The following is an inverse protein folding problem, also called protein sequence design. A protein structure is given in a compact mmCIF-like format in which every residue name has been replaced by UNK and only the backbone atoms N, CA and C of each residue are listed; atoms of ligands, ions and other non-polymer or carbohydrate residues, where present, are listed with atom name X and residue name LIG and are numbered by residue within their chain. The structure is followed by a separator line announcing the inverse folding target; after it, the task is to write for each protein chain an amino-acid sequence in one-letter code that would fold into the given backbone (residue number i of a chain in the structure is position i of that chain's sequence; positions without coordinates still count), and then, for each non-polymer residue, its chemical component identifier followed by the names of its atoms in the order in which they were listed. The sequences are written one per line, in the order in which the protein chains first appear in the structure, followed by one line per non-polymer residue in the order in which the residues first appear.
data_IF_912994764218
#
_entry.id   IF_912994764218
#
_cell.length_a   1.000
_cell.length_b   1.000
_cell.length_c   1.000
_cell.angle_alpha   90.00
_cell.angle_beta   90.00
_cell.angle_gamma   90.00
#
_symmetry.space_group_name_H-M   'P 1'
#
loop_
_entity.id
_entity.type
_entity.pdbx_description
1 polymer ?
#
# COMPACT_ATOMS: atom_id res chain seq x y z
N UNK A 1 -2.57 -20.03 16.59
CA UNK A 1 -3.42 -18.56 15.83
C UNK A 1 -4.01 -17.54 16.37
N UNK A 2 -4.26 -17.32 17.82
CA UNK A 2 -3.98 -16.08 18.37
C UNK A 2 -2.56 -15.79 19.39
N UNK A 3 -1.70 -16.08 19.08
CA UNK A 3 -0.25 -15.96 18.90
C UNK A 3 0.10 -15.44 17.94
N UNK A 4 -0.19 -15.97 16.64
CA UNK A 4 0.26 -15.14 16.07
C UNK A 4 -0.22 -14.01 15.11
N UNK A 5 -1.60 -13.81 15.60
CA UNK A 5 -2.01 -12.47 15.43
C UNK A 5 -1.89 -11.89 15.91
N UNK A 6 -1.41 -11.83 17.33
CA UNK A 6 -0.90 -10.65 18.19
C UNK A 6 0.15 -10.42 17.93
N UNK A 7 1.30 -11.08 17.29
CA UNK A 7 2.83 -10.76 16.91
C UNK A 7 2.36 -9.96 15.55
N UNK A 8 1.38 -10.20 14.70
CA UNK A 8 1.52 -9.39 13.31
C UNK A 8 0.65 -7.91 14.13
N UNK A 9 -0.17 -8.01 14.58
CA UNK A 9 -1.00 -6.69 15.39
C UNK A 9 0.59 -5.94 15.35
N UNK A 10 0.96 -6.70 16.90
CA UNK A 10 2.50 -5.87 17.23
C UNK A 10 3.11 -5.34 16.41
N UNK A 11 3.68 -6.04 15.42
CA UNK A 11 4.75 -5.50 13.97
C UNK A 11 3.95 -4.32 13.98
N UNK A 12 2.52 -4.46 13.38
CA UNK A 12 2.18 -3.05 13.01
C UNK A 12 2.02 -1.70 13.98
N UNK A 13 1.88 -2.30 14.83
CA UNK A 13 1.39 -0.65 15.87
C UNK A 13 3.01 -0.42 16.05
N UNK A 14 4.27 -1.34 16.09
CA UNK A 14 5.46 -0.76 16.18
C UNK A 14 6.09 0.14 14.92
N UNK A 15 5.23 -0.78 13.86
CA UNK A 15 5.81 0.30 12.77
C UNK A 15 5.07 1.80 12.81
N UNK A 16 4.01 1.72 12.61
CA UNK A 16 3.08 2.60 12.79
C UNK A 16 3.77 4.02 13.98
N UNK A 17 3.97 3.08 14.94
CA UNK A 17 4.54 4.21 16.01
C UNK A 17 6.07 4.64 15.67
N UNK A 18 7.02 3.91 14.78
CA UNK A 18 8.35 4.70 15.04
C UNK A 18 8.55 5.35 13.53
N UNK A 19 7.60 5.70 12.94
CA UNK A 19 7.78 6.02 11.56
C UNK A 19 7.69 7.33 11.92
N UNK A 20 8.89 8.20 11.42
CA UNK A 20 8.61 9.40 11.38
C UNK A 20 8.55 9.97 9.60
N UNK A 21 7.54 10.93 9.50
CA UNK A 21 7.16 11.42 8.39
C UNK A 21 8.04 12.12 7.34
N UNK A 22 8.64 12.55 8.27
CA UNK A 22 9.66 13.36 7.36
C UNK A 22 10.72 12.27 6.27
N UNK A 23 11.16 11.17 7.10
CA UNK A 23 12.15 10.61 6.30
C UNK A 23 11.61 9.25 5.36
N UNK A 24 12.18 9.23 4.58
CA UNK A 24 12.06 7.90 3.64
C UNK A 24 12.41 7.00 3.91
N UNK A 25 11.80 5.65 3.68
CA UNK A 25 12.13 4.31 3.97
C UNK A 25 12.02 3.14 2.57
N UNK A 26 12.47 2.09 3.06
CA UNK A 26 12.49 1.38 1.74
C UNK A 26 11.36 0.63 1.57
N UNK A 27 11.38 0.13 0.28
CA UNK A 27 10.55 -0.50 -0.23
C UNK A 27 10.48 -1.95 0.65
N UNK A 28 11.21 -2.17 1.25
CA UNK A 28 11.19 -3.60 1.77
C UNK A 28 10.41 -3.59 3.14
N UNK A 29 11.00 -2.41 3.81
CA UNK A 29 9.71 -1.93 5.37
C UNK A 29 8.75 -1.90 4.84
N UNK A 30 8.40 -1.52 4.00
CA UNK A 30 7.12 -1.31 3.44
C UNK A 30 6.28 -2.78 3.27
N UNK A 31 6.89 -3.64 2.51
CA UNK A 31 6.72 -4.68 2.11
C UNK A 31 6.80 -5.71 3.52
N UNK A 32 7.57 -5.53 4.33
CA UNK A 32 7.37 -6.51 5.38
C UNK A 32 5.67 -5.56 6.23
N UNK A 33 5.40 -4.39 6.40
CA UNK A 33 4.43 -4.12 7.01
C UNK A 33 3.27 -4.84 6.70
N UNK A 34 2.91 -4.36 4.96
CA UNK A 34 2.02 -4.95 4.24
C UNK A 34 2.28 -6.54 4.22
N UNK A 35 3.05 -7.21 4.47
CA UNK A 35 3.08 -8.84 4.53
C UNK A 35 1.87 -9.25 6.14
N UNK A 36 2.29 -8.73 6.99
CA UNK A 36 1.64 -8.18 8.59
C UNK A 36 0.06 -7.60 8.31
N UNK A 37 0.04 -6.67 7.49
CA UNK A 37 -1.60 -6.23 7.63
C UNK A 37 -2.20 -6.68 6.64
N UNK A 38 -1.66 -7.23 5.68
CA UNK A 38 -2.21 -8.51 5.12
C UNK A 38 -2.61 -9.61 5.67
N UNK A 39 -1.94 -10.12 6.35
CA UNK A 39 -2.38 -11.31 7.68
C UNK A 39 -3.64 -11.06 8.49
N UNK A 40 -3.57 -9.82 9.26
CA UNK A 40 -5.01 -9.21 9.95
C UNK A 40 -5.75 -9.34 9.12
N UNK A 41 -6.09 -8.87 7.50
CA UNK A 41 -6.94 -8.34 7.35
C UNK A 41 -7.79 -10.04 6.71
N UNK A 42 -6.57 -10.84 6.27
CA UNK A 42 -6.92 -11.96 5.64
C UNK A 42 -7.79 -12.89 6.91
N UNK A 43 -7.72 -12.51 8.38
CA UNK A 43 -8.02 -13.14 9.79
C UNK A 43 -9.76 -12.40 9.49
N UNK A 44 -9.67 -11.29 9.12
CA UNK A 44 -10.79 -10.70 9.26
C UNK A 44 -11.98 -11.31 8.22
N UNK A 45 -11.93 -10.64 6.81
CA UNK A 45 -12.51 -11.14 5.66
C UNK A 45 -12.05 -12.19 5.09
N UNK A 46 -11.43 -13.65 5.15
CA UNK A 46 -11.24 -14.44 4.83
C UNK A 46 -10.87 -14.57 2.87
N UNK A 47 -11.71 -15.31 2.61
CA UNK A 47 -11.70 -15.38 1.06
C UNK A 47 -12.31 -14.26 0.07
N UNK A 48 -12.54 -12.95 1.19
CA UNK A 48 -13.38 -11.69 0.50
C UNK A 48 -12.46 -11.10 -0.15
N UNK A 49 -11.42 -11.05 -0.60
CA UNK A 49 -10.15 -10.44 -0.98
C UNK A 49 -8.67 -11.34 -1.07
N UNK A 50 -8.06 -10.88 -2.37
CA UNK A 50 -6.89 -11.37 -2.34
C UNK A 50 -5.77 -10.53 -2.75
N UNK A 51 -4.72 -10.62 -1.91
CA UNK A 51 -3.44 -9.55 -2.27
C UNK A 51 -2.28 -10.70 -2.82
N UNK A 52 -1.96 -9.62 -3.97
CA UNK A 52 -0.58 -10.29 -4.58
C UNK A 52 0.48 -9.56 -4.45
N UNK A 53 1.61 -9.69 -3.80
CA UNK A 53 3.23 -9.08 -3.99
C UNK A 53 3.79 -9.48 -4.93
N UNK A 54 4.34 -8.95 -5.84
CA UNK A 54 5.55 -8.80 -7.20
C UNK A 54 6.53 -8.21 -7.16
N UNK A 55 7.29 -8.53 -6.68
CA UNK A 55 8.77 -7.06 -6.09
C UNK A 55 9.85 -7.83 -6.32
N UNK A 56 10.21 -7.13 -7.65
CA UNK A 56 11.75 -7.31 -8.01
C UNK A 56 12.71 -7.54 -6.63
N UNK A 57 13.40 -8.61 -6.41
CA UNK A 57 14.49 -8.03 -5.47
C UNK A 57 15.17 -7.01 -5.26
N UNK A 58 16.02 -6.54 -6.42
CA UNK A 58 16.59 -5.41 -6.91
C UNK A 58 16.11 -4.39 -6.95
N UNK A 59 14.48 -4.08 -6.53
CA UNK A 59 13.82 -2.83 -6.33
C UNK A 59 13.95 -2.58 -4.69
N UNK A 60 13.80 -3.44 -3.69
CA UNK A 60 14.04 -3.53 -2.30
C UNK A 60 14.30 -2.39 -2.11
N UNK A 61 15.21 -2.04 -2.26
CA UNK A 61 16.20 -1.18 -1.53
C UNK A 61 15.67 0.15 -1.93
N UNK A 62 15.05 0.55 -3.05
CA UNK A 62 14.74 1.89 -3.55
C UNK A 62 13.34 2.53 -2.21
N UNK A 63 13.41 3.35 -2.48
CA UNK A 63 12.62 4.47 -0.67
C UNK A 63 11.37 4.96 -1.53
N UNK A 64 10.40 5.57 -0.54
CA UNK A 64 9.17 5.92 -0.93
C UNK A 64 8.65 6.40 0.37
N UNK A 65 7.53 7.40 1.04
CA UNK A 65 7.65 7.91 2.13
C UNK A 65 6.96 6.57 2.74
N UNK A 66 7.08 6.62 4.60
CA UNK A 66 6.91 5.91 5.13
C UNK A 66 5.14 5.82 5.00
N UNK A 67 4.47 4.52 5.39
CA UNK A 67 2.96 4.35 5.93
C UNK A 67 2.45 4.74 4.20
N UNK A 68 2.91 4.93 3.08
CA UNK A 68 2.50 4.56 1.95
C UNK A 68 1.17 3.16 1.63
N UNK A 69 2.10 2.10 2.03
CA UNK A 69 0.90 0.79 1.51
C UNK A 69 0.26 1.16 2.30
N UNK A 70 0.09 1.58 3.61
CA UNK A 70 -0.82 1.57 5.04
C UNK A 70 -2.07 2.09 4.24
N UNK A 71 -2.17 3.08 4.00
CA UNK A 71 -2.38 4.46 3.67
C UNK A 71 -3.37 4.14 2.27
N UNK A 72 -2.73 3.34 1.61
CA UNK A 72 -3.32 2.58 0.08
C UNK A 72 -4.31 1.70 0.20
N UNK A 73 -3.87 0.80 1.01
CA UNK A 73 -4.77 -0.26 1.82
C UNK A 73 -5.79 0.38 2.32
N UNK A 74 -5.77 0.83 2.96
CA UNK A 74 -6.69 1.42 3.54
C UNK A 74 -7.69 1.73 3.17
N UNK A 75 -7.16 2.76 2.06
CA UNK A 75 -8.53 3.35 1.27
C UNK A 75 -8.73 2.41 0.03
N UNK A 76 -8.28 1.72 0.04
CA UNK A 76 -8.53 0.57 -0.85
C UNK A 76 -10.04 0.04 -0.41
N UNK A 77 -9.93 -0.83 0.67
CA UNK A 77 -10.65 -1.25 1.86
C UNK A 77 -11.83 -0.25 2.09
N UNK A 78 -11.85 1.04 2.37
CA UNK A 78 -12.84 1.69 2.68
C UNK A 78 -13.65 2.07 1.44
N UNK A 79 -12.86 1.97 0.05
CA UNK A 79 -14.26 2.65 -0.54
C UNK A 79 -14.61 1.16 -1.68
N UNK A 80 -14.27 -0.14 -1.31
CA UNK A 80 -14.24 -1.05 -2.33
C UNK A 80 -15.39 -2.03 -1.55
N UNK A 81 -16.30 -3.04 -2.10
CA UNK A 81 -17.01 -3.96 -1.23
C UNK A 81 -15.82 -5.22 -1.13
N UNK A 82 -15.96 -5.98 -0.24
CA UNK A 82 -14.97 -6.89 0.12
C UNK A 82 -16.03 -8.38 0.68
N UNK A 83 -16.10 -9.56 -0.41
CA UNK A 83 -16.95 -10.12 -0.48
C UNK A 83 -16.64 -11.51 -1.02
N UNK A 84 -17.25 -12.76 -0.84
CA UNK A 84 -16.49 -14.34 -1.40
C UNK A 84 -17.38 -14.15 -2.55
N UNK A 85 -18.13 -13.80 -2.95
CA UNK A 85 -18.43 -14.05 -4.23
C UNK A 85 -18.34 -13.13 -5.80
N UNK A 86 -17.64 -11.55 -4.91
CA UNK A 86 -16.88 -10.88 -6.10
C UNK A 86 -15.70 -10.37 -4.84
N UNK A 87 -14.51 -11.49 -5.02
CA UNK A 87 -13.68 -11.13 -4.34
C UNK A 87 -12.86 -9.79 -4.36
N UNK A 88 -12.41 -8.60 -3.07
CA UNK A 88 -11.27 -7.42 -4.23
C UNK A 88 -10.19 -7.83 -4.61
N UNK A 89 -9.93 -8.06 -5.51
CA UNK A 89 -8.29 -8.56 -6.15
C UNK A 89 -7.52 -7.06 -6.12
N UNK A 90 -6.39 -7.15 -5.22
CA UNK A 90 -5.48 -6.13 -5.22
C UNK A 90 -4.35 -6.99 -5.73
N UNK A 91 -3.16 -5.95 -6.14
CA UNK A 91 -1.79 -6.29 -6.54
C UNK A 91 -0.77 -5.28 -6.37
N UNK A 92 0.43 -5.83 -5.75
CA UNK A 92 1.49 -4.56 -5.75
C UNK A 92 2.88 -5.29 -6.39
N UNK A 93 2.94 -4.44 -7.14
CA UNK A 93 4.13 -5.00 -8.35
C UNK A 93 5.02 -4.15 -8.77
N UNK A 94 6.29 -4.65 -8.71
CA UNK A 94 7.16 -3.50 -9.30
C UNK A 94 7.31 -3.71 -10.64
N UNK A 95 7.26 -2.45 -11.18
CA UNK A 95 7.47 -1.58 -12.61
C UNK A 95 8.52 -0.90 -13.43
N UNK A 96 9.74 -1.24 -13.37
CA UNK A 96 10.96 -0.78 -13.39
C UNK A 96 11.20 -0.19 -12.02
N UNK A 97 11.38 1.37 -11.75
CA UNK A 97 11.37 2.22 -11.22
C UNK A 97 9.89 2.97 -10.40
N UNK A 98 8.78 2.26 -10.78
CA UNK A 98 7.61 2.45 -10.13
C UNK A 98 7.17 1.34 -9.64
N UNK A 99 6.56 1.49 -8.46
CA UNK A 99 5.22 0.64 -7.83
C UNK A 99 4.20 0.76 -7.87
N UNK A 100 3.77 -0.55 -8.66
CA UNK A 100 2.20 -0.50 -9.34
C UNK A 100 1.62 -0.94 -8.21
N UNK A 101 -0.25 -0.53 -8.07
CA UNK A 101 -0.62 -0.75 -7.31
C UNK A 101 -2.18 -0.98 -7.77
N UNK A 102 -2.70 -1.96 -8.15
CA UNK A 102 -3.60 -1.83 -8.60
C UNK A 102 -5.03 -2.56 -7.65
N UNK A 103 -6.28 -2.41 -8.34
CA UNK A 103 -7.12 -3.05 -7.49
C UNK A 103 -9.02 -2.80 -8.69
N UNK A 104 -9.57 -3.86 -8.39
CA UNK A 104 -11.04 -4.02 -8.96
C UNK A 104 -11.71 -3.30 -7.91
N UNK A 105 -12.19 -2.40 -9.05
CA UNK A 105 -13.12 -1.20 -8.35
C UNK A 105 -14.69 -1.77 -8.07
N UNK A 106 -15.02 -1.74 -7.30
CA UNK A 106 -16.36 -2.69 -6.55
C UNK A 106 -16.97 -1.40 -5.25
N UNK A 107 -17.27 -0.12 -5.82
CA UNK A 107 -17.35 0.95 -4.68
C UNK A 107 -18.27 0.42 -4.02
N UNK A 108 -18.58 0.70 -2.76
CA UNK A 108 -19.62 0.92 -1.56
C UNK A 108 -20.49 1.77 -2.60
N UNK A 109 -21.59 1.18 -1.67
CA UNK A 109 -23.05 2.32 -2.00
C UNK A 109 -22.73 3.29 -1.36
N UNK A 110 -22.98 4.77 -1.56
CA UNK A 110 -23.25 5.79 -0.94
C UNK A 110 -21.94 6.54 -0.81
N UNK A 111 -20.80 5.92 -1.29
CA UNK A 111 -19.27 6.55 -0.98
C UNK A 111 -19.24 7.13 -1.93
N UNK A 112 -19.01 8.51 -2.22
CA UNK A 112 -18.74 8.69 -4.05
C UNK A 112 -17.16 9.64 -4.11
N UNK A 113 -16.32 9.54 -3.35
CA UNK A 113 -15.04 10.58 -3.39
C UNK A 113 -14.07 8.55 -2.95
N UNK A 114 -13.72 8.20 -3.86
CA UNK A 114 -12.34 7.33 -3.86
C UNK A 114 -11.17 8.40 -4.00
N UNK A 115 -11.28 9.49 -4.27
CA UNK A 115 -9.63 10.02 -4.18
C UNK A 115 -9.50 10.32 -2.98
N UNK A 116 -10.98 10.77 -1.75
CA UNK A 116 -10.27 11.03 -0.92
C UNK A 116 -9.26 9.96 0.26
N UNK A 117 -7.92 10.41 0.73
CA UNK A 117 -7.04 10.57 1.35
C UNK A 117 -5.76 10.13 0.51
N UNK A 118 -6.12 10.03 -1.36
CA UNK A 118 -5.20 9.79 -2.21
C UNK A 118 -4.44 11.20 -2.25
N UNK A 119 -4.84 12.27 -2.03
CA UNK A 119 -4.27 13.58 -2.23
C UNK A 119 -3.11 14.00 -0.87
N UNK A 120 -3.79 12.77 0.27
CA UNK A 120 -2.56 12.93 1.24
C UNK A 120 -1.05 12.54 0.62
N UNK A 121 -1.49 11.22 0.15
CA UNK A 121 -0.50 10.34 -0.16
C UNK A 121 0.03 11.08 -1.42
N UNK A 122 -0.31 11.35 -2.46
CA UNK A 122 0.06 12.34 -3.17
C UNK A 122 1.25 14.04 -2.76
N UNK A 123 0.51 14.59 -2.05
CA UNK A 123 0.89 15.63 -1.10
C UNK A 123 2.43 15.05 -0.46
N UNK A 124 2.25 14.01 -0.34
CA UNK A 124 3.91 13.16 0.37
C UNK A 124 4.31 12.51 -0.27
N UNK A 125 4.37 12.59 -1.33
CA UNK A 125 5.34 11.83 -2.44
C UNK A 125 5.72 13.50 -3.33
N UNK A 126 4.71 14.60 -3.15
CA UNK A 126 5.83 15.89 -3.52
C UNK A 126 6.89 16.39 -2.46
N UNK A 127 6.08 16.57 -1.31
CA UNK A 127 6.92 17.28 -0.21
C UNK A 127 8.26 16.23 0.21
N UNK A 128 8.89 15.21 0.27
CA UNK A 128 9.46 14.24 0.46
C UNK A 128 10.04 13.71 -0.99
N UNK A 129 9.69 13.72 -2.20
CA UNK A 129 10.18 13.13 -3.07
C UNK A 129 10.51 14.63 -4.46
N UNK A 130 9.35 15.16 -4.55
CA UNK A 130 9.19 16.31 -4.90
C UNK A 130 9.28 15.22 -6.73
N UNK A 131 8.21 14.21 -6.27
CA UNK A 131 7.73 13.69 -7.65
C UNK A 131 6.51 13.50 -7.40
N UNK A 132 5.45 13.27 -8.49
CA UNK A 132 4.22 13.21 -8.39
C UNK A 132 4.08 11.43 -8.81
N UNK A 133 2.67 11.17 -8.27
CA UNK A 133 2.16 10.25 -8.09
C UNK A 133 1.68 9.82 -9.36
N UNK A 134 0.77 8.58 -10.06
CA UNK A 134 -0.21 8.62 -11.29
C UNK A 134 -0.92 7.67 -11.46
N UNK A 135 -2.50 8.10 -11.17
CA UNK A 135 -3.30 7.25 -10.63
C UNK A 135 -4.80 7.34 -12.52
N UNK A 136 -4.93 6.09 -12.66
CA UNK A 136 -5.91 5.82 -13.67
C UNK A 136 -7.24 4.42 -13.02
N UNK A 137 -7.82 5.07 -13.39
CA UNK A 137 -9.09 4.28 -12.98
C UNK A 137 -9.93 4.37 -14.17
N UNK A 138 -10.88 3.06 -14.14
CA UNK A 138 -12.18 3.26 -14.71
C UNK A 138 -12.81 2.21 -14.51
N UNK A 139 -14.27 1.67 -15.04
CA UNK A 139 -15.28 1.15 -13.88
C UNK A 139 -15.15 -0.20 -13.30
N UNK A 140 -13.42 -0.86 -13.97
CA UNK A 140 -13.18 -2.03 -13.56
C UNK A 140 -11.91 -2.57 -13.05
N UNK A 141 -11.20 -1.22 -12.95
CA UNK A 141 -10.04 -1.00 -11.92
C UNK A 141 -9.23 -0.19 -11.99
N UNK A 142 -8.61 0.04 -10.63
CA UNK A 142 -7.74 1.64 -10.15
C UNK A 142 -6.22 0.91 -10.39
N UNK A 143 -5.33 2.14 -11.19
CA UNK A 143 -4.04 1.80 -11.11
C UNK A 143 -3.40 2.76 -10.61
N UNK A 144 -2.63 2.57 -9.40
CA UNK A 144 -1.35 3.89 -9.34
C UNK A 144 -0.27 3.21 -9.27
N UNK A 145 0.36 4.65 -10.24
CA UNK A 145 2.30 4.46 -10.14
C UNK A 145 2.56 5.13 -8.49
N UNK A 146 3.55 4.21 -8.28
CA UNK A 146 5.01 5.15 -7.31
C UNK A 146 5.88 5.47 -7.69
N UNK A 147 6.31 6.46 -7.76
CA UNK A 147 7.97 6.65 -8.32
C UNK A 147 8.88 5.99 -6.85
N UNK A 148 9.89 5.05 -7.02
CA UNK A 148 10.70 4.61 -6.32
C UNK A 148 12.14 5.55 -6.50
N UNK A 149 12.42 5.94 -5.19
CA UNK A 149 13.19 6.32 -5.04
C UNK A 149 14.95 6.22 -4.69
N UNK A 150 15.88 6.29 -5.26
CA UNK A 150 17.67 5.63 -5.45
C UNK A 150 17.41 5.83 -4.12
N UNK A 151 18.10 5.12 -2.90
CA UNK A 151 18.68 5.52 -1.57
C UNK A 151 20.06 6.73 -2.19
N UNK A 152 20.04 7.38 -1.25
CA UNK A 152 20.87 8.78 -1.55
C UNK A 152 22.74 7.91 -0.60
N UNK A 153 23.54 7.77 -1.44
CA UNK A 153 24.94 7.25 -1.28
C UNK A 153 25.09 8.42 -0.28
N UNK A 154 25.58 7.98 0.92
CA UNK A 154 26.17 8.30 1.98
C UNK A 154 27.24 9.18 1.60
N UNK A 155 27.31 10.68 1.93
CA UNK A 155 28.51 11.21 1.24
C UNK A 155 29.48 10.89 2.28
N UNK A 156 30.27 10.79 1.90
CA UNK A 156 31.91 10.74 2.60
C UNK A 156 32.17 11.79 2.93
#
# INVERSE_FOLDING_TARGET
KAEQFLNELSKVYRYLLRNDDEQLVTLETELTFAHSYHFLIKSRYGDGFRLTIDVANNKKQLQLPPLTLQMLLENIFNFNKINKSQPLVISIASKGDFLEIKNTMQPKLGNYDTETGLENIARKFWLLCQQSISIESNDQERIILLPLIPQKESAV
#
